data_IF_140120577100
#
_entry.id   IF_140120577100
#
_cell.length_a   1.000
_cell.length_b   1.000
_cell.length_c   1.000
_cell.angle_alpha   90.00
_cell.angle_beta   90.00
_cell.angle_gamma   90.00
#
_symmetry.space_group_name_H-M   'P 1'
#
loop_
_entity.id
_entity.type
_entity.pdbx_description
1 polymer ?
#
# COMPACT_ATOMS: atom_id res chain seq x y z
N UNK A 1 17.64 4.18 -12.85
CA UNK A 1 18.13 3.86 -11.56
C UNK A 1 17.09 2.50 -10.98
N UNK A 2 17.52 2.12 -10.39
CA UNK A 2 16.00 0.98 -9.69
C UNK A 2 15.91 1.04 -8.44
N UNK A 3 14.50 1.57 -8.10
CA UNK A 3 13.30 1.95 -7.61
C UNK A 3 12.46 0.78 -7.08
N UNK A 4 12.38 0.27 -5.39
CA UNK A 4 11.81 -0.08 -4.67
C UNK A 4 10.63 0.29 -4.12
N UNK A 5 9.25 -0.40 -4.65
CA UNK A 5 8.24 -0.15 -4.28
C UNK A 5 7.31 -0.70 -3.57
N UNK A 6 7.08 -0.51 -2.07
CA UNK A 6 6.45 -1.64 -1.26
C UNK A 6 4.97 -1.53 -1.24
N UNK A 7 4.46 -3.04 -0.80
CA UNK A 7 3.01 -3.29 -1.45
C UNK A 7 3.04 -4.10 -0.04
N UNK A 8 1.64 -4.71 0.39
CA UNK A 8 0.98 -5.84 1.33
C UNK A 8 1.06 -7.12 0.59
N UNK A 9 1.19 -7.85 1.07
CA UNK A 9 0.97 -9.02 0.24
C UNK A 9 -0.84 -9.39 -0.18
N UNK A 10 -1.45 -9.31 0.34
CA UNK A 10 -2.92 -9.22 -0.44
C UNK A 10 -3.21 -8.88 -1.50
N UNK A 11 -4.04 -9.73 -2.20
CA UNK A 11 -4.04 -9.61 -3.94
C UNK A 11 -4.34 -8.36 -4.20
N UNK A 12 -5.16 -7.86 -4.04
CA UNK A 12 -5.42 -6.76 -4.10
C UNK A 12 -4.17 -5.38 -4.08
N UNK A 13 -3.60 -5.27 -3.44
CA UNK A 13 -2.50 -4.75 -2.62
C UNK A 13 -1.61 -5.31 -3.79
N UNK A 14 -1.04 -5.98 -4.05
CA UNK A 14 -0.29 -6.53 -5.65
C UNK A 14 -0.92 -5.83 -6.71
N UNK A 15 -2.21 -5.79 -7.13
CA UNK A 15 -2.85 -5.24 -8.27
C UNK A 15 -2.94 -3.45 -7.94
N UNK A 16 -2.70 -3.09 -6.97
CA UNK A 16 -2.56 -1.91 -6.91
C UNK A 16 -1.29 -1.01 -7.28
N UNK A 17 -0.41 -1.90 -6.78
CA UNK A 17 0.92 -1.63 -6.51
C UNK A 17 1.20 -2.08 -8.05
N UNK A 18 1.06 -3.05 -8.81
CA UNK A 18 1.41 -3.77 -10.42
C UNK A 18 0.87 -2.37 -11.64
N UNK A 19 -0.63 -1.63 -10.88
CA UNK A 19 -0.76 -0.66 -11.55
C UNK A 19 0.08 0.75 -11.58
N UNK A 20 0.36 0.86 -10.67
CA UNK A 20 1.19 2.02 -10.39
C UNK A 20 2.76 1.63 -11.19
N UNK A 21 2.85 0.52 -10.94
CA UNK A 21 4.59 0.44 -11.52
C UNK A 21 4.57 0.74 -13.12
N UNK A 22 3.36 0.11 -13.65
CA UNK A 22 3.23 -0.36 -14.81
C UNK A 22 3.11 1.46 -15.56
N UNK A 23 2.74 2.10 -14.75
CA UNK A 23 2.31 3.93 -15.27
C UNK A 23 4.13 4.06 -15.33
N UNK A 24 4.62 4.32 -14.24
CA UNK A 24 5.90 5.11 -13.58
C UNK A 24 6.35 4.06 -14.69
N UNK A 25 6.72 3.25 -15.61
CA UNK A 25 7.62 2.02 -16.24
C UNK A 25 7.53 3.12 -17.38
N UNK A 26 6.09 3.41 -17.68
CA UNK A 26 5.71 4.09 -19.13
C UNK A 26 6.35 5.63 -18.96
N UNK A 27 6.14 6.00 -18.26
CA UNK A 27 6.56 7.50 -18.15
C UNK A 27 8.23 7.72 -17.69
N UNK A 28 8.76 6.69 -17.58
CA UNK A 28 10.34 6.70 -16.73
C UNK A 28 10.98 5.32 -17.19
N UNK A 29 10.73 5.05 -18.64
CA UNK A 29 11.61 3.72 -19.15
C UNK A 29 12.94 3.47 -18.69
N UNK A 30 13.71 4.40 -18.64
CA UNK A 30 14.99 4.15 -18.47
C UNK A 30 15.59 3.70 -16.36
N UNK A 31 14.38 3.70 -15.76
CA UNK A 31 14.13 3.01 -14.48
C UNK A 31 13.60 2.49 -14.32
N UNK A 32 13.69 1.23 -13.27
CA UNK A 32 13.32 -0.45 -13.06
C UNK A 32 13.19 0.17 -12.04
N UNK A 33 11.71 -0.50 -11.79
CA UNK A 33 10.86 -0.50 -10.68
C UNK A 33 10.85 -1.92 -10.12
N UNK A 34 11.05 -2.14 -8.96
CA UNK A 34 10.56 -3.93 -8.10
C UNK A 34 9.61 -3.62 -7.19
N UNK A 35 8.94 -4.56 -7.24
CA UNK A 35 7.83 -4.39 -6.24
C UNK A 35 8.29 -5.44 -5.18
N UNK A 36 8.61 -4.48 -4.21
CA UNK A 36 8.56 -5.24 -2.82
C UNK A 36 7.67 -5.99 -1.62
N UNK A 37 7.22 -7.02 -1.35
CA UNK A 37 6.02 -7.41 -0.57
C UNK A 37 6.33 -7.70 0.77
N UNK A 38 5.72 -6.78 1.43
CA UNK A 38 5.88 -6.55 3.14
C UNK A 38 4.63 -7.13 3.68
N UNK A 39 5.10 -8.02 4.71
CA UNK A 39 3.88 -8.85 5.82
C UNK A 39 3.62 -7.62 6.68
N UNK A 40 2.68 -6.98 7.12
CA UNK A 40 1.72 -6.94 8.23
C UNK A 40 1.37 -7.12 9.13
N UNK A 41 1.14 -7.02 10.44
CA UNK A 41 0.99 -7.69 11.68
C UNK A 41 -0.84 -8.01 11.07
N UNK A 42 -2.04 -7.24 10.62
CA UNK A 42 -3.25 -7.32 10.11
C UNK A 42 -3.10 -8.52 8.60
N UNK A 43 -2.10 -8.98 8.05
CA UNK A 43 -2.12 -9.51 7.48
C UNK A 43 -1.57 -11.25 8.10
N UNK A 44 -1.34 -11.06 8.75
CA UNK A 44 -0.39 -12.43 10.04
C UNK A 44 -1.96 -12.87 10.69
N UNK A 45 -3.13 -12.17 11.49
CA UNK A 45 -3.90 -12.03 12.05
C UNK A 45 -5.38 -11.37 11.19
N UNK A 46 -5.71 -12.64 10.41
CA UNK A 46 -7.47 -12.56 10.04
C UNK A 46 -8.29 -12.72 10.30
N UNK A 47 -7.87 -13.16 12.67
CA UNK A 47 -9.22 -13.68 13.13
C UNK A 47 -9.64 -12.32 13.87
N UNK A 48 -8.98 -12.09 14.29
CA UNK A 48 -9.29 -10.71 15.31
C UNK A 48 -9.84 -9.30 14.49
N UNK A 49 -11.07 -9.20 14.68
CA UNK A 49 -11.83 -8.09 14.23
C UNK A 49 -11.04 -6.65 14.65
N UNK A 50 -10.97 -5.81 13.21
CA UNK A 50 -10.19 -4.68 12.88
C UNK A 50 -10.36 -3.60 14.35
N UNK A 51 -11.48 -3.77 14.44
CA UNK A 51 -11.58 -2.62 16.09
C UNK A 51 -10.87 -3.23 17.26
N UNK A 52 -10.87 -4.68 17.38
CA UNK A 52 -10.38 -5.41 18.34
C UNK A 52 -9.08 -5.46 18.11
N UNK A 53 -8.24 -5.09 17.02
CA UNK A 53 -6.92 -4.93 17.08
C UNK A 53 -5.81 -3.69 17.52
N UNK A 54 -6.94 -2.77 17.56
CA UNK A 54 -6.49 -1.74 18.08
C UNK A 54 -6.36 -0.53 16.99
N UNK A 55 -6.91 -0.84 16.12
CA UNK A 55 -7.60 1.00 15.02
C UNK A 55 -6.29 1.54 14.35
N UNK A 56 -6.19 1.69 13.46
CA UNK A 56 -5.06 2.56 12.36
C UNK A 56 -3.82 2.31 12.94
N UNK A 57 -3.15 2.01 11.64
CA UNK A 57 -1.74 1.79 11.99
C UNK A 57 -1.25 0.33 11.58
N UNK A 58 -2.15 -0.46 11.97
CA UNK A 58 -1.73 -2.01 11.93
C UNK A 58 -1.24 -2.69 10.21
N UNK A 59 -1.41 -2.41 9.21
CA UNK A 59 -1.54 -2.42 8.18
C UNK A 59 -0.20 -1.57 7.46
N UNK A 60 -0.01 -0.14 7.86
CA UNK A 60 1.29 0.70 7.53
C UNK A 60 2.47 0.67 8.41
N UNK A 61 2.64 0.42 9.08
CA UNK A 61 3.38 0.50 10.05
C UNK A 61 4.82 -0.34 9.81
N UNK A 62 5.35 -1.15 9.55
CA UNK A 62 6.27 -1.84 8.73
C UNK A 62 6.08 -1.58 7.91
N UNK A 63 5.20 -1.04 6.62
CA UNK A 63 6.00 -0.36 5.50
C UNK A 63 6.43 1.22 5.58
N UNK A 64 6.22 2.26 6.50
CA UNK A 64 6.42 2.99 6.63
C UNK A 64 7.82 3.06 7.23
N UNK A 65 8.20 1.88 8.54
CA UNK A 65 9.42 1.86 9.14
C UNK A 65 10.37 1.78 7.42
N UNK A 66 9.58 0.67 6.91
CA UNK A 66 10.87 1.02 5.88
C UNK A 66 11.39 1.51 4.62
N UNK A 67 10.65 2.66 4.58
CA UNK A 67 10.63 3.55 4.22
C UNK A 67 11.56 4.78 4.86
N UNK A 68 11.44 4.63 5.89
CA UNK A 68 12.05 5.58 7.17
C UNK A 68 13.48 5.25 7.34
N UNK A 69 14.02 3.64 6.47
CA UNK A 69 15.02 2.91 6.63
C UNK A 69 15.60 3.14 5.27
N UNK A 70 15.06 3.14 4.19
CA UNK A 70 15.75 3.80 2.67
C UNK A 70 15.59 1.59 2.47
N UNK A 71 14.99 0.79 3.01
CA UNK A 71 14.54 -0.26 2.13
C UNK A 71 13.97 -0.69 1.48
N UNK A 72 12.49 0.45 0.88
CA UNK A 72 11.83 0.53 -0.03
C UNK A 72 11.59 2.55 -0.33
N UNK A 73 11.81 2.68 -1.62
CA UNK A 73 11.37 4.12 -2.22
C UNK A 73 10.57 4.48 -2.14
N UNK A 74 9.57 4.00 -2.16
CA UNK A 74 7.97 4.51 -1.81
C UNK A 74 7.28 3.17 -1.72
N UNK A 75 6.20 3.07 -1.57
CA UNK A 75 4.77 2.59 -1.03
C UNK A 75 3.64 2.80 -1.85
N UNK A 76 2.87 1.90 -2.21
CA UNK A 76 1.14 1.78 -2.52
C UNK A 76 0.40 1.36 -1.45
N UNK A 77 -0.72 2.28 -1.22
CA UNK A 77 -1.71 1.75 -0.33
C UNK A 77 -3.14 1.85 -1.11
N UNK A 78 -4.05 1.35 -0.96
CA UNK A 78 -5.33 2.07 -0.47
C UNK A 78 -5.54 2.89 0.58
N UNK A 79 -6.14 4.21 0.16
CA UNK A 79 -5.99 5.23 0.59
C UNK A 79 -6.68 5.16 2.02
N UNK A 80 -7.54 4.66 2.12
CA UNK A 80 -8.44 4.38 2.97
C UNK A 80 -7.79 3.86 4.42
N UNK A 81 -6.85 2.81 4.11
CA UNK A 81 -5.71 2.00 4.98
C UNK A 81 -4.92 3.36 5.74
N UNK A 82 -4.68 4.26 5.24
CA UNK A 82 -3.83 5.47 5.85
C UNK A 82 -3.87 5.94 6.97
N UNK A 83 -3.90 6.61 7.87
CA UNK A 83 -3.68 7.07 9.28
C UNK A 83 -4.21 8.39 8.40
N UNK A 84 -4.64 9.36 9.43
CA UNK A 84 -5.06 10.78 9.00
C UNK A 84 -4.02 11.48 9.13
N UNK A 85 -2.92 11.24 10.21
CA UNK A 85 -1.89 12.32 10.11
C UNK A 85 -0.94 11.64 9.59
N UNK A 86 0.12 12.19 8.77
CA UNK A 86 1.44 11.99 7.96
C UNK A 86 2.42 11.65 9.37
N UNK A 87 3.12 10.61 8.97
CA UNK A 87 4.39 10.05 10.17
C UNK A 87 5.25 11.00 10.07
N UNK A 88 6.09 11.50 10.79
CA UNK A 88 7.47 12.20 10.55
C UNK A 88 8.27 11.81 9.68
N UNK A 89 8.51 12.76 8.21
CA UNK A 89 9.74 12.33 7.66
C UNK A 89 9.40 11.42 6.25
N UNK A 90 7.85 10.99 6.41
CA UNK A 90 7.11 10.65 5.07
C UNK A 90 6.10 12.10 4.78
N UNK A 91 5.97 11.54 3.38
CA UNK A 91 4.57 12.54 2.97
C UNK A 91 3.41 11.28 1.69
N UNK A 92 2.30 11.86 1.64
CA UNK A 92 1.40 11.33 0.71
C UNK A 92 2.02 12.48 -0.81
N UNK A 93 3.17 11.49 -1.97
CA UNK A 93 3.53 11.94 -2.52
C UNK A 93 2.55 11.88 -3.80
N UNK A 94 1.04 10.86 -4.14
CA UNK A 94 0.25 11.00 -5.30
C UNK A 94 -0.90 10.43 -5.18
N UNK A 95 -2.25 10.61 -5.71
CA UNK A 95 -2.64 9.59 -5.51
C UNK A 95 -3.25 9.98 -7.22
N UNK A 96 -3.41 7.99 -7.48
CA UNK A 96 -4.14 7.79 -8.99
C UNK A 96 -4.95 8.00 -8.81
N UNK A 97 -5.68 8.19 -10.34
CA UNK A 97 -7.08 8.24 -10.92
C UNK A 97 -7.87 7.48 -9.94
N UNK A 98 -8.89 7.95 -9.07
CA UNK A 98 -9.76 7.45 -8.26
C UNK A 98 -10.88 6.63 -9.11
N UNK A 99 -10.96 4.99 -8.75
CA UNK A 99 -11.60 4.24 -8.93
C UNK A 99 -13.10 4.51 -8.32
N UNK A 100 -14.29 3.91 -8.69
CA UNK A 100 -15.82 4.11 -8.34
C UNK A 100 -15.93 4.00 -7.09
N UNK A 101 -16.43 5.03 -6.11
CA UNK A 101 -16.57 5.16 -4.38
C UNK A 101 -17.66 4.20 -3.98
N UNK A 102 -18.50 3.80 -4.93
CA UNK A 102 -20.09 3.33 -4.33
C UNK A 102 -19.58 1.89 -3.82
N UNK A 103 -20.47 1.51 -2.59
CA UNK A 103 -20.65 0.11 -2.37
C UNK A 103 -21.01 -1.13 -3.46
N UNK A 104 -20.47 -2.09 -2.80
CA UNK A 104 -21.25 -3.35 -3.95
C UNK A 104 -22.05 -4.26 -3.21
N UNK A 105 -23.61 -4.03 -3.67
CA UNK A 105 -24.42 -5.36 -2.43
C UNK A 105 -23.75 -7.23 -3.38
N UNK A 106 -22.91 -7.58 -2.38
CA UNK A 106 -22.77 -9.39 -2.61
C UNK A 106 -24.07 -10.25 -1.77
N UNK A 107 -24.84 -11.05 -2.88
CA UNK A 107 -25.77 -12.05 -2.28
C UNK A 107 -24.93 -13.21 -2.92
N UNK A 108 -25.44 -14.16 -1.87
CA UNK A 108 -25.46 -15.61 -2.17
C UNK A 108 -27.38 -15.94 -2.40
N UNK A 109 -27.40 -16.35 -4.07
CA UNK A 109 -28.93 -16.89 -4.15
C UNK A 109 -28.72 -18.07 -2.92
#
# INVERSE_FOLDING_TARGET
>A
MDIKIGTRKSPLAQIQADNVISRLQNLFPEHRFFKVLITTAGDLDQKTSLSQMGGQGIFVKNIQQKLLTGEIDLAVHSAKDLPSLEPSGLTLAAFPERAPAGDALILRN
#
